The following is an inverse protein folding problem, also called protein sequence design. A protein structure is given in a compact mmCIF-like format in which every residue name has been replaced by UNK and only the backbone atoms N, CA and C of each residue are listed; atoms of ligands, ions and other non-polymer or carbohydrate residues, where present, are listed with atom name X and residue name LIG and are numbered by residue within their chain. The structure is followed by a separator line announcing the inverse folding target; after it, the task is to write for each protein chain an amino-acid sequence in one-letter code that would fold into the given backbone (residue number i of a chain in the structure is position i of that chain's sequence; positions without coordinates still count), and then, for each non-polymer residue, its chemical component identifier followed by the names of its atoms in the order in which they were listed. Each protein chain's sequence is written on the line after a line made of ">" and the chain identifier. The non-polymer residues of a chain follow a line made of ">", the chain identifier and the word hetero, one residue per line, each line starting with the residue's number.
data_IF_896952632242
#
_entry.id   IF_896952632242
#
_cell.length_a   1.000
_cell.length_b   1.000
_cell.length_c   1.000
_cell.angle_alpha   90.00
_cell.angle_beta   90.00
_cell.angle_gamma   90.00
#
_symmetry.space_group_name_H-M   'P 1'
#
loop_
_entity.id
_entity.type
_entity.pdbx_description
1 polymer ?
#
# COMPACT_ATOMS: atom_id res chain seq x y z
N UNK A 1 2.39 -17.36 8.83
CA UNK A 1 2.67 -17.47 7.50
C UNK A 1 3.47 -18.11 6.81
N UNK A 2 3.89 -18.99 6.30
CA UNK A 2 4.77 -19.53 5.49
C UNK A 2 5.56 -18.41 4.21
N UNK A 3 6.98 -17.69 4.77
CA UNK A 3 7.24 -16.92 3.33
C UNK A 3 7.49 -17.91 2.52
N UNK A 4 6.44 -16.79 0.99
CA UNK A 4 6.71 -17.84 -0.36
C UNK A 4 7.82 -17.19 -0.66
N UNK A 5 8.41 -18.21 -1.59
CA UNK A 5 9.46 -17.99 -2.38
C UNK A 5 9.76 -17.48 -3.27
N UNK A 6 10.34 -16.82 -4.21
CA UNK A 6 10.96 -15.86 -4.87
C UNK A 6 9.80 -16.26 -6.61
N UNK A 7 10.24 -17.25 -6.74
CA UNK A 7 9.58 -17.87 -7.79
C UNK A 7 7.81 -18.39 -7.28
N UNK A 8 7.51 -18.02 -6.59
CA UNK A 8 5.77 -18.13 -5.93
C UNK A 8 5.35 -16.97 -6.30
N UNK A 9 6.23 -15.56 -6.30
CA UNK A 9 5.44 -14.46 -6.24
C UNK A 9 4.76 -14.51 -7.21
N UNK A 10 3.53 -13.81 -7.29
CA UNK A 10 2.17 -13.34 -8.40
C UNK A 10 2.12 -11.57 -8.03
N UNK A 11 1.35 -11.26 -9.43
CA UNK A 11 1.19 -9.47 -9.58
C UNK A 11 1.03 -9.07 -8.14
N UNK A 12 -0.04 -10.35 -7.59
CA UNK A 12 -0.95 -9.56 -6.35
C UNK A 12 0.08 -9.56 -4.59
N UNK A 13 1.67 -10.21 -5.28
CA UNK A 13 2.62 -9.55 -4.49
C UNK A 13 2.95 -8.28 -4.21
N UNK A 14 2.89 -7.40 -3.42
CA UNK A 14 3.88 -6.21 -3.30
C UNK A 14 5.01 -5.51 -3.90
N UNK A 15 5.89 -6.93 -3.34
CA UNK A 15 7.01 -6.96 -3.73
C UNK A 15 7.00 -6.86 -5.64
N UNK A 16 6.32 -8.08 -6.25
CA UNK A 16 6.18 -8.10 -7.44
C UNK A 16 5.67 -6.85 -8.13
N UNK A 17 4.62 -6.81 -8.21
CA UNK A 17 3.48 -5.68 -8.46
C UNK A 17 4.74 -4.34 -8.45
N UNK A 18 5.51 -4.13 -7.47
CA UNK A 18 6.05 -2.85 -7.60
C UNK A 18 7.27 -3.23 -8.43
N UNK A 19 7.83 -4.30 -8.95
CA UNK A 19 8.85 -4.74 -9.89
C UNK A 19 8.13 -4.98 -11.44
N UNK A 20 6.92 -4.99 -11.61
CA UNK A 20 6.67 -5.12 -12.65
C UNK A 20 5.82 -3.95 -13.39
N UNK A 21 5.25 -3.08 -12.28
CA UNK A 21 5.03 -1.63 -12.75
C UNK A 21 6.01 -0.81 -12.68
N UNK A 22 7.52 -1.47 -12.66
CA UNK A 22 8.26 -0.67 -13.20
C UNK A 22 8.74 -0.58 -15.12
N UNK A 23 8.13 -1.33 -15.50
CA UNK A 23 7.27 -1.30 -16.73
C UNK A 23 6.65 -0.03 -17.50
N UNK A 24 7.25 1.33 -18.03
CA UNK A 24 6.35 2.22 -18.33
C UNK A 24 5.21 2.17 -18.93
N UNK A 25 5.06 1.39 -19.91
CA UNK A 25 3.87 1.00 -20.98
C UNK A 25 2.97 -0.10 -20.28
N UNK A 26 3.46 -0.75 -18.95
CA UNK A 26 2.50 -2.04 -18.55
C UNK A 26 2.12 -0.62 -17.08
N UNK A 27 3.28 -0.07 -16.76
CA UNK A 27 2.23 0.65 -15.27
C UNK A 27 1.37 1.79 -16.25
N UNK A 28 1.71 2.74 -16.68
CA UNK A 28 0.57 3.50 -17.43
C UNK A 28 -0.59 2.95 -17.87
N UNK A 29 -0.65 1.51 -18.81
CA UNK A 29 -1.73 0.68 -18.83
C UNK A 29 -2.71 0.04 -18.07
N UNK A 30 -1.51 0.11 -16.88
CA UNK A 30 -1.94 -0.32 -15.46
C UNK A 30 -3.22 0.69 -14.92
N UNK A 31 -2.65 1.89 -15.05
CA UNK A 31 -3.54 3.12 -14.42
C UNK A 31 -4.82 3.65 -15.21
N UNK A 32 -4.60 3.68 -16.55
CA UNK A 32 -5.23 3.70 -17.18
C UNK A 32 -6.59 2.96 -17.07
N UNK A 33 -6.72 1.51 -16.75
CA UNK A 33 -7.51 0.56 -16.60
C UNK A 33 -8.04 0.84 -15.28
N UNK A 34 -7.46 1.13 -14.66
CA UNK A 34 -7.94 1.38 -13.08
C UNK A 34 -8.71 2.39 -12.80
N UNK A 35 -8.51 3.63 -13.45
CA UNK A 35 -8.97 5.00 -13.35
C UNK A 35 -10.08 5.37 -14.43
N UNK A 36 -9.84 4.55 -15.74
CA UNK A 36 -10.74 4.50 -16.80
C UNK A 36 -10.54 6.09 -17.29
N UNK A 37 -9.19 6.12 -17.53
CA UNK A 37 -8.73 7.72 -18.15
C UNK A 37 -7.68 7.37 -18.99
N UNK A 38 -7.69 8.29 -19.91
CA UNK A 38 -6.12 8.58 -20.83
C UNK A 38 -5.08 9.25 -20.39
N UNK A 39 -4.24 8.58 -20.24
CA UNK A 39 -2.60 9.15 -19.63
C UNK A 39 -1.74 9.62 -21.10
N UNK A 40 -1.16 10.40 -20.97
CA UNK A 40 -0.57 10.27 -22.63
C UNK A 40 0.80 10.08 -21.95
N UNK A 41 1.52 10.51 -21.27
CA UNK A 41 2.55 10.22 -20.80
C UNK A 41 3.15 9.72 -19.35
N UNK A 42 3.80 9.01 -18.61
CA UNK A 42 3.95 9.04 -17.18
C UNK A 42 5.82 9.13 -17.06
N UNK A 43 5.67 10.20 -16.42
CA UNK A 43 7.32 10.12 -15.61
C UNK A 43 7.74 8.90 -14.48
N UNK A 44 8.97 8.40 -14.82
CA UNK A 44 9.22 6.99 -13.60
C UNK A 44 9.79 7.92 -12.72
N UNK A 45 9.02 7.52 -11.82
CA UNK A 45 9.57 7.46 -10.41
C UNK A 45 10.29 6.91 -9.86
N UNK A 46 11.09 7.11 -9.42
CA UNK A 46 12.21 6.33 -8.19
C UNK A 46 11.61 5.25 -7.74
N UNK A 47 11.85 3.90 -8.31
CA UNK A 47 10.61 2.87 -7.64
C UNK A 47 11.18 2.79 -6.27
N UNK A 48 9.99 2.74 -5.41
CA UNK A 48 9.97 3.12 -4.19
C UNK A 48 10.83 4.31 -3.44
N UNK A 49 9.95 5.27 -3.84
CA UNK A 49 10.29 6.62 -3.25
C UNK A 49 10.12 6.39 -1.43
N UNK A 50 10.78 5.97 -0.82
CA UNK A 50 10.95 6.47 0.36
C UNK A 50 10.95 7.90 0.61
N UNK A 51 9.25 8.33 1.07
CA UNK A 51 9.40 9.72 1.00
C UNK A 51 9.87 9.73 3.08
N UNK A 52 10.86 10.35 3.12
CA UNK A 52 11.51 10.63 4.56
C UNK A 52 11.13 12.01 5.12
N UNK A 53 10.19 12.10 5.91
CA UNK A 53 9.82 13.82 5.96
C UNK A 53 10.59 14.56 7.01
N UNK A 54 11.00 13.45 8.24
CA UNK A 54 11.76 14.03 9.13
C UNK A 54 12.59 12.64 10.15
N UNK A 55 13.29 13.27 10.58
CA UNK A 55 14.30 12.38 11.61
C UNK A 55 13.39 11.70 12.65
N UNK A 56 12.38 11.59 12.77
CA UNK A 56 11.23 10.96 13.83
C UNK A 56 9.72 10.46 12.98
N UNK A 57 10.00 10.71 11.88
CA UNK A 57 8.96 10.33 11.32
C UNK A 57 8.75 9.18 10.65
N UNK A 58 7.14 8.60 10.70
CA UNK A 58 7.40 7.11 9.92
C UNK A 58 7.83 7.45 8.07
N UNK A 59 8.46 6.79 8.04
CA UNK A 59 8.69 6.48 6.51
C UNK A 59 7.48 5.77 6.05
N UNK A 60 7.44 5.98 4.65
CA UNK A 60 6.65 5.43 3.79
C UNK A 60 7.56 4.97 2.33
N UNK A 61 7.01 3.63 2.49
CA UNK A 61 7.31 3.28 0.96
C UNK A 61 6.15 2.83 -0.08
N UNK A 62 6.13 3.71 -1.14
CA UNK A 62 5.36 3.18 -1.92
C UNK A 62 5.48 2.55 -3.12
N UNK A 63 4.94 1.45 -3.42
CA UNK A 63 4.63 0.07 -4.01
C UNK A 63 4.73 1.03 -5.14
N UNK A 64 4.14 1.78 -5.93
CA UNK A 64 4.07 2.51 -6.91
C UNK A 64 3.91 4.01 -7.11
N UNK A 65 4.65 4.68 -7.36
CA UNK A 65 4.64 6.22 -7.11
C UNK A 65 4.67 6.72 -8.78
N UNK A 66 3.88 7.38 -9.60
CA UNK A 66 4.10 8.23 -11.00
C UNK A 66 3.87 9.13 -10.87
N UNK A 67 3.79 10.17 -11.82
CA UNK A 67 3.47 11.51 -12.09
C UNK A 67 2.74 11.21 -13.58
N UNK A 68 1.94 11.91 -14.35
CA UNK A 68 1.89 12.24 -15.81
C UNK A 68 2.01 13.82 -16.04
N UNK A 69 2.05 13.94 -17.51
CA UNK A 69 2.30 14.90 -18.71
C UNK A 69 1.47 16.01 -18.09
N UNK A 70 0.63 15.42 -17.30
CA UNK A 70 -0.68 16.78 -16.19
C UNK A 70 0.21 17.26 -15.01
N UNK A 71 0.79 16.56 -14.49
CA UNK A 71 1.56 17.03 -13.53
C UNK A 71 0.60 15.79 -12.25
N UNK A 72 -0.42 15.30 -12.52
CA UNK A 72 -0.80 14.21 -11.65
C UNK A 72 -0.17 13.40 -11.25
N UNK A 73 -0.74 12.94 -9.85
CA UNK A 73 0.30 11.89 -9.03
C UNK A 73 -0.58 10.95 -8.77
N UNK A 74 -0.19 9.76 -8.69
CA UNK A 74 -0.51 8.49 -8.37
C UNK A 74 0.33 7.77 -7.85
N UNK A 75 -0.10 7.16 -6.86
CA UNK A 75 0.07 6.30 -5.66
C UNK A 75 -0.70 4.94 -5.84
N UNK A 76 -0.32 3.76 -5.82
CA UNK A 76 -1.16 2.52 -6.57
C UNK A 76 -0.19 1.59 -5.36
N UNK A 77 -1.02 0.85 -4.83
CA UNK A 77 -0.15 0.09 -3.59
C UNK A 77 -1.54 -1.60 -4.02
N UNK A 78 -0.28 -2.30 -3.59
CA UNK A 78 -0.84 -4.01 -3.45
C UNK A 78 -1.27 -4.24 -1.97
N UNK A 79 -2.48 -5.00 -1.70
CA UNK A 79 -3.07 -4.78 -0.55
C UNK A 79 -3.71 -6.78 -0.44
N UNK A 80 -2.76 -7.10 -0.30
CA UNK A 80 -3.00 -9.09 0.00
C UNK A 80 -3.94 -9.63 1.56
N UNK A 81 -3.21 -8.60 2.61
CA UNK A 81 -3.38 -9.37 4.07
C UNK A 81 -4.66 -8.45 4.20
N UNK A 82 -5.71 -9.46 4.34
CA UNK A 82 -7.04 -9.02 5.24
C UNK A 82 -7.03 -9.44 6.74
N UNK A 83 -6.47 -8.84 7.32
CA UNK A 83 -5.98 -9.21 8.95
C UNK A 83 -7.00 -7.78 9.68
N UNK A 84 -7.46 -8.51 10.17
CA UNK A 84 -9.05 -6.82 10.73
C UNK A 84 -8.09 -5.89 11.17
N UNK A 85 -7.11 -5.44 11.31
CA UNK A 85 -6.06 -4.40 12.02
C UNK A 85 -5.32 -3.86 10.83
N UNK A 86 -5.47 -4.48 9.73
CA UNK A 86 -4.82 -3.75 8.38
C UNK A 86 -5.83 -3.24 8.09
N UNK A 87 -7.31 -4.14 7.76
CA UNK A 87 -8.21 -3.42 6.85
C UNK A 87 -8.62 -2.34 7.93
N UNK A 88 -8.89 -2.24 9.14
CA UNK A 88 -8.60 -1.00 9.76
C UNK A 88 -8.03 0.27 9.99
N UNK A 89 -7.04 0.58 9.39
CA UNK A 89 -5.60 0.86 9.51
C UNK A 89 -6.02 1.47 7.69
N UNK A 90 -6.82 0.58 6.82
CA UNK A 90 -6.32 0.99 5.58
C UNK A 90 -7.29 2.81 5.30
N UNK A 91 -8.23 3.12 5.95
CA UNK A 91 -8.60 4.62 5.32
C UNK A 91 -7.35 5.61 6.21
N UNK A 92 -7.12 5.43 7.44
CA UNK A 92 -5.90 5.94 8.04
C UNK A 92 -4.83 6.24 7.16
N UNK A 93 -3.89 4.92 6.41
CA UNK A 93 -2.83 4.90 5.63
C UNK A 93 -3.12 5.82 4.63
N UNK A 94 -4.42 5.51 3.63
CA UNK A 94 -4.96 6.28 2.59
C UNK A 94 -4.83 7.75 2.94
N UNK A 95 -5.23 8.51 4.04
CA UNK A 95 -4.85 9.53 4.45
C UNK A 95 -3.58 10.11 5.01
N UNK A 96 -2.80 9.39 5.67
CA UNK A 96 -1.34 9.66 5.89
C UNK A 96 -0.39 9.94 4.46
N UNK A 97 -0.43 8.65 3.36
CA UNK A 97 -0.11 8.57 2.18
C UNK A 97 -0.57 9.68 0.98
N UNK A 98 -1.64 10.55 0.89
CA UNK A 98 -1.69 11.81 1.20
C UNK A 98 -1.34 12.75 1.41
N UNK A 99 -0.99 12.99 2.51
CA UNK A 99 -0.39 14.50 3.26
C UNK A 99 1.34 13.68 3.20
N UNK A 100 1.86 13.07 2.86
CA UNK A 100 3.23 12.50 2.61
C UNK A 100 3.73 12.63 0.76
N UNK A 101 2.46 12.59 0.13
CA UNK A 101 2.49 12.75 -1.31
C UNK A 101 2.36 14.32 -1.16
N UNK A 102 1.01 15.40 -0.88
CA UNK A 102 1.08 16.91 -0.68
C UNK A 102 2.67 17.17 -0.17
N UNK A 103 3.17 16.97 1.08
CA UNK A 103 4.49 17.53 1.70
C UNK A 103 5.88 17.14 0.42
N UNK A 104 5.62 16.14 0.21
CA UNK A 104 6.61 16.29 -1.14
C UNK A 104 6.42 16.97 -2.32
N UNK A 105 5.09 17.35 -3.01
CA UNK A 105 5.26 18.31 -4.05
C UNK A 105 5.38 19.30 -3.87
N UNK A 106 4.61 20.06 -2.48
CA UNK A 106 5.07 21.50 -2.23
C UNK A 106 6.55 21.88 -2.02
N UNK A 107 7.80 22.89 -1.95
CA UNK A 107 8.58 23.33 -1.24
C UNK A 107 8.25 24.66 -0.55
N UNK A 108 9.08 24.93 0.16
CA UNK A 108 8.44 26.44 1.19
C UNK A 108 8.20 27.56 0.53
N UNK A 109 7.39 27.96 0.69
CA UNK A 109 7.11 29.20 -0.31
C UNK A 109 6.48 29.62 -1.47
N UNK A 110 5.87 28.21 -1.93
CA UNK A 110 5.08 27.81 -3.17
C UNK A 110 3.69 28.47 -2.64
N UNK A 111 2.55 28.56 -3.38
CA UNK A 111 0.97 28.58 -3.52
C UNK A 111 0.07 27.49 -2.97
N UNK A 112 -0.73 26.86 -2.61
CA UNK A 112 -1.41 25.68 -2.21
C UNK A 112 -1.70 25.44 -3.57
N UNK A 113 -2.15 26.19 -4.74
CA UNK A 113 -2.14 26.00 -5.80
C UNK A 113 -1.32 25.09 -6.71
N UNK A 114 -0.43 25.32 -6.38
CA UNK A 114 0.48 24.42 -6.44
C UNK A 114 1.00 22.70 -6.35
N UNK A 115 -0.07 22.35 -5.36
CA UNK A 115 -1.00 20.86 -5.50
C UNK A 115 -1.60 20.53 -6.63
N UNK A 116 -1.02 19.28 -7.07
CA UNK A 116 -1.56 18.73 -8.10
C UNK A 116 -2.82 17.91 -7.84
N UNK A 117 -3.34 17.37 -8.62
CA UNK A 117 -4.36 15.95 -8.68
C UNK A 117 -3.43 14.54 -8.48
N UNK A 118 -4.35 14.40 -7.21
CA UNK A 118 -3.29 13.20 -6.44
C UNK A 118 -4.43 12.07 -6.37
N UNK A 119 -4.02 10.43 -6.48
CA UNK A 119 -4.58 9.29 -6.44
C UNK A 119 -4.17 8.37 -5.39
N UNK A 120 -4.59 8.19 -4.50
CA UNK A 120 -3.88 7.43 -2.98
C UNK A 120 -4.99 5.36 -3.60
N UNK A 121 -4.41 4.73 -4.84
CA UNK A 121 -4.93 3.83 -5.39
C UNK A 121 -4.38 2.44 -4.16
N UNK A 122 -5.55 1.70 -3.91
CA UNK A 122 -5.41 0.30 -2.77
C UNK A 122 -5.96 -0.85 -3.77
N UNK A 123 -5.18 -1.65 -4.07
CA UNK A 123 -5.96 -2.65 -4.64
C UNK A 123 -5.87 -4.22 -3.74
N UNK A 124 -6.91 -4.65 -3.31
CA UNK A 124 -7.00 -5.32 -1.90
C UNK A 124 -7.39 -6.82 -2.62
N UNK A 125 -6.88 -7.61 -2.25
CA UNK A 125 -7.45 -8.81 -2.82
C UNK A 125 -8.42 -9.32 -1.55
N UNK A 126 -9.48 -8.75 -1.15
CA UNK A 126 -10.22 -8.50 0.00
C UNK A 126 -11.05 -7.43 0.13
N UNK A 127 -12.21 -7.75 0.90
CA UNK A 127 -13.44 -6.79 0.62
C UNK A 127 -12.96 -5.53 1.78
N UNK A 128 -12.17 -4.39 1.71
CA UNK A 128 -11.56 -3.75 2.72
C UNK A 128 -12.78 -2.99 3.40
N UNK A 129 -14.12 -3.24 2.79
CA UNK A 129 -15.47 -2.18 3.52
C UNK A 129 -16.73 -3.30 3.85
N UNK A 130 -16.91 -4.79 3.37
CA UNK A 130 -17.79 -5.52 3.60
C UNK A 130 -18.98 -5.16 2.59
N UNK A 131 -19.09 -4.58 2.08
CA UNK A 131 -20.19 -3.94 0.84
C UNK A 131 -20.07 -4.84 -0.45
N UNK A 132 -19.34 -5.63 -0.56
CA UNK A 132 -19.18 -6.77 -1.78
C UNK A 132 -18.97 -5.71 -3.32
N UNK A 133 -18.44 -4.46 -3.28
CA UNK A 133 -18.54 -3.61 -4.63
C UNK A 133 -16.90 -3.79 -4.92
N UNK A 134 -16.81 -3.86 -6.64
CA UNK A 134 -15.62 -4.14 -6.70
C UNK A 134 -14.57 -2.90 -6.51
N UNK A 135 -15.21 -1.72 -6.28
CA UNK A 135 -14.40 -0.08 -6.03
C UNK A 135 -15.57 0.53 -5.40
N UNK A 136 -14.44 1.71 -4.55
CA UNK A 136 -14.72 2.25 -3.21
C UNK A 136 -13.59 3.44 -3.90
N UNK A 137 -14.79 4.42 -4.36
CA UNK A 137 -14.13 5.74 -4.49
C UNK A 137 -14.63 7.02 -3.62
N UNK A 138 -13.80 7.72 -2.65
CA UNK A 138 -13.53 8.93 -2.03
C UNK A 138 -13.32 9.80 -2.36
N UNK A 139 -13.89 10.79 -2.35
CA UNK A 139 -13.75 12.35 -2.21
C UNK A 139 -14.62 13.08 -0.72
N UNK A 140 -13.71 14.22 -0.41
CA UNK A 140 -14.39 15.43 0.40
C UNK A 140 -15.80 15.68 -0.26
N UNK A 141 -16.45 15.99 0.24
CA UNK A 141 -17.73 16.17 0.34
C UNK A 141 -18.46 17.40 1.24
N UNK A 142 -19.29 18.41 0.65
CA UNK A 142 -20.22 18.80 1.32
C UNK A 142 -20.64 18.28 2.20
N UNK A 143 -21.23 18.23 3.64
CA UNK A 143 -22.03 17.47 4.49
C UNK A 143 -23.24 18.13 4.88
N UNK A 144 -23.73 18.95 4.20
CA UNK A 144 -24.74 19.86 4.35
C UNK A 144 -25.47 19.77 2.64
N UNK A 145 -24.91 19.43 1.75
CA UNK A 145 -25.36 19.47 0.44
C UNK A 145 -24.03 18.45 -0.46
N UNK A 146 -24.35 16.70 -0.26
CA UNK A 146 -23.70 15.90 -0.63
C UNK A 146 -23.78 15.89 -2.35
N UNK A 147 -24.22 16.24 -3.13
CA UNK A 147 -23.96 16.82 -4.71
C UNK A 147 -22.69 17.64 -4.44
N UNK A 148 -22.10 18.52 -3.62
CA UNK A 148 -21.38 19.70 -3.64
C UNK A 148 -19.66 18.76 -3.22
N UNK A 149 -19.06 18.35 -4.06
CA UNK A 149 -17.64 18.53 -4.37
C UNK A 149 -16.59 19.70 -3.67
N UNK A 150 -15.61 18.84 -2.45
CA UNK A 150 -14.49 20.29 -2.10
C UNK A 150 -13.77 20.27 -3.31
N UNK A 151 -13.40 19.72 -4.38
CA UNK A 151 -12.43 19.60 -5.52
C UNK A 151 -10.95 20.09 -4.63
N UNK A 152 -10.80 19.35 -4.16
CA UNK A 152 -9.38 20.00 -3.72
C UNK A 152 -8.07 19.00 -4.34
N UNK A 153 -8.49 18.34 -5.22
CA UNK A 153 -7.74 17.47 -6.31
C UNK A 153 -7.15 16.36 -6.18
N UNK A 154 -7.94 15.68 -4.51
CA UNK A 154 -7.18 14.44 -3.92
C UNK A 154 -8.48 13.45 -4.30
N UNK A 155 -8.05 11.87 -4.56
CA UNK A 155 -8.98 11.21 -4.82
C UNK A 155 -8.52 9.77 -4.03
N UNK A 156 -9.12 9.06 -3.40
CA UNK A 156 -8.30 7.90 -2.77
C UNK A 156 -9.98 6.72 -3.27
N UNK A 157 -9.13 5.50 -3.92
CA UNK A 157 -9.57 4.49 -4.57
C UNK A 157 -8.75 3.27 -4.12
N UNK A 158 -10.17 2.61 -3.59
CA UNK A 158 -9.94 0.78 -3.10
C UNK A 158 -10.73 0.33 -4.23
N UNK A 159 -9.74 -0.72 -4.59
CA UNK A 159 -10.45 -1.61 -5.53
C UNK A 159 -10.29 -3.17 -4.81
N UNK A 160 -11.58 -4.20 -5.61
CA UNK A 160 -11.48 -5.17 -4.23
C UNK A 160 -12.06 -6.33 -5.20
N UNK A 161 -10.58 -7.02 -5.43
CA UNK A 161 -10.77 -7.78 -6.84
C UNK A 161 -11.84 -9.37 -6.28
N UNK A 162 -12.25 -9.29 -5.32
CA UNK A 162 -13.64 -10.35 -4.89
C UNK A 162 -14.81 -10.12 -4.61
N UNK A 163 -14.72 -8.31 -4.93
CA UNK A 163 -16.24 -7.53 -5.11
C UNK A 163 -16.97 -8.31 -6.55
N UNK A 164 -18.51 -7.63 -6.46
CA UNK A 164 -19.45 -7.85 -7.37
C UNK A 164 -18.78 -7.29 -8.88
N UNK A 165 -18.31 -7.80 -10.07
CA UNK A 165 -17.46 -7.41 -11.08
C UNK A 165 -18.55 -7.16 -12.66
N UNK A 166 -19.95 -7.20 -11.79
CA UNK A 166 -20.69 -7.11 -13.63
C UNK A 166 -20.73 -5.97 -14.04
N UNK A 167 -21.06 -5.45 -12.94
CA UNK A 167 -20.78 -3.73 -13.59
C UNK A 167 -19.76 -2.77 -13.63
N UNK A 168 -18.70 -4.23 -13.69
CA UNK A 168 -17.46 -3.11 -13.78
C UNK A 168 -17.07 -3.20 -15.21
N UNK A 169 -16.42 -1.98 -15.73
CA UNK A 169 -15.77 -1.82 -17.38
C UNK A 169 -15.36 -3.20 -17.75
N UNK A 170 -14.96 -3.93 -18.68
CA UNK A 170 -14.53 -5.40 -19.49
C UNK A 170 -13.19 -5.48 -18.80
N UNK A 171 -12.26 -4.36 -19.35
CA UNK A 171 -10.78 -4.27 -19.16
C UNK A 171 -10.32 -4.59 -17.73
N UNK A 172 -11.08 -3.30 -16.59
CA UNK A 172 -11.16 -3.49 -15.23
C UNK A 172 -11.14 -4.78 -14.78
N UNK A 173 -12.48 -5.20 -15.09
CA UNK A 173 -13.02 -6.76 -14.73
C UNK A 173 -11.63 -7.52 -14.94
N UNK A 174 -11.84 -8.45 -16.34
CA UNK A 174 -10.39 -8.51 -16.88
C UNK A 174 -8.94 -8.63 -15.92
N UNK A 175 -8.61 -7.59 -15.41
CA UNK A 175 -7.23 -6.81 -14.96
C UNK A 175 -7.55 -7.48 -13.20
N UNK A 176 -9.01 -7.25 -12.46
CA UNK A 176 -8.80 -7.68 -11.38
C UNK A 176 -9.25 -9.50 -11.00
N UNK A 177 -10.04 -10.00 -12.15
CA UNK A 177 -9.58 -11.45 -12.04
C UNK A 177 -8.34 -11.59 -12.48
N UNK A 178 -7.74 -11.25 -12.74
CA UNK A 178 -6.12 -11.85 -13.75
C UNK A 178 -5.02 -12.03 -12.16
N UNK A 179 -5.70 -10.72 -11.57
CA UNK A 179 -4.57 -10.32 -10.30
C UNK A 179 -5.19 -11.16 -9.40
N UNK A 180 -6.50 -11.43 -9.23
CA UNK A 180 -7.16 -12.37 -7.82
C UNK A 180 -6.89 -13.94 -8.45
N UNK A 181 -7.06 -14.67 -9.77
CA UNK A 181 -6.64 -15.84 -10.20
C UNK A 181 -5.09 -16.32 -10.91
N UNK A 182 -4.62 -14.88 -11.15
CA UNK A 182 -3.53 -15.44 -11.86
C UNK A 182 -3.32 -16.17 -13.02
N UNK A 183 -4.72 -15.88 -13.83
CA UNK A 183 -5.26 -16.77 -15.22
C UNK A 183 -5.59 -15.55 -16.35
N UNK A 184 -4.10 -15.23 -17.47
CA UNK A 184 -4.49 -14.05 -18.21
C UNK A 184 -5.46 -14.68 -19.15
N UNK A 185 -6.37 -14.01 -19.30
CA UNK A 185 -7.23 -14.19 -20.29
C UNK A 185 -6.95 -13.21 -21.43
N UNK A 186 -6.59 -11.84 -21.93
CA UNK A 186 -6.55 -10.81 -22.58
C UNK A 186 -5.21 -10.86 -22.99
N UNK A 187 -5.46 -9.63 -23.75
CA UNK A 187 -4.03 -9.32 -24.42
C UNK A 187 -3.00 -8.59 -23.32
N UNK A 188 -3.74 -7.76 -22.97
CA UNK A 188 -2.72 -6.93 -21.61
C UNK A 188 -2.52 -7.53 -20.21
N UNK A 189 -3.49 -8.45 -19.59
CA UNK A 189 -3.50 -9.82 -18.76
C UNK A 189 -2.29 -10.61 -19.32
N UNK A 190 -2.10 -11.41 -20.47
CA UNK A 190 -1.28 -11.99 -21.05
C UNK A 190 0.51 -11.07 -21.21
N UNK A 191 0.34 -10.06 -21.03
CA UNK A 191 1.98 -8.87 -20.85
C UNK A 191 2.03 -8.73 -19.49
N UNK A 192 1.30 -8.46 -18.90
CA UNK A 192 1.19 -8.42 -17.23
C UNK A 192 2.05 -10.15 -16.99
N UNK A 193 1.69 -11.06 -17.03
CA UNK A 193 1.86 -12.69 -16.67
C UNK A 193 3.20 -12.55 -17.50
N UNK A 194 3.51 -12.04 -18.64
CA UNK A 194 4.94 -12.43 -19.28
C UNK A 194 6.03 -11.40 -18.27
N UNK A 195 5.07 -9.98 -17.89
CA UNK A 195 6.17 -9.26 -16.87
C UNK A 195 6.57 -9.87 -16.02
N UNK A 196 5.76 -10.49 -15.11
CA UNK A 196 5.98 -11.61 -14.20
C UNK A 196 7.09 -12.45 -14.49
N UNK A 197 6.73 -13.13 -14.89
CA UNK A 197 7.93 -14.04 -15.24
C UNK A 197 9.02 -13.94 -16.00
N UNK A 198 9.17 -12.92 -16.34
CA UNK A 198 10.72 -12.18 -16.78
C UNK A 198 10.92 -11.50 -15.66
N UNK A 199 10.26 -10.47 -14.88
CA UNK A 199 10.63 -10.55 -13.51
C UNK A 199 11.60 -11.93 -12.23
N UNK A 200 10.68 -12.88 -12.56
CA UNK A 200 10.97 -13.73 -11.74
C UNK A 200 12.46 -14.49 -12.17
N UNK A 201 12.88 -14.46 -13.68
CA UNK A 201 14.59 -14.33 -13.90
C UNK A 201 15.18 -13.29 -13.73
N UNK A 202 14.92 -12.45 -12.95
CA UNK A 202 16.07 -11.55 -13.13
C UNK A 202 16.65 -12.01 -11.26
N UNK A 203 17.81 -11.89 -11.05
CA UNK A 203 18.74 -12.38 -9.82
C UNK A 203 18.76 -11.41 -8.97
N UNK A 204 18.86 -10.11 -9.56
CA UNK A 204 18.87 -8.53 -9.45
C UNK A 204 17.81 -8.60 -8.00
N UNK A 205 16.56 -8.73 -8.70
CA UNK A 205 15.15 -8.61 -8.08
C UNK A 205 15.02 -9.89 -6.93
N UNK A 206 15.54 -10.99 -7.30
CA UNK A 206 16.04 -11.94 -6.27
C UNK A 206 16.85 -11.64 -4.49
N UNK A 207 18.15 -10.90 -5.24
CA UNK A 207 18.60 -10.79 -3.81
C UNK A 207 17.83 -9.65 -3.25
N UNK A 208 17.26 -8.83 -4.03
CA UNK A 208 16.57 -7.89 -3.43
C UNK A 208 15.18 -8.46 -2.51
N UNK A 209 14.82 -9.17 -2.90
CA UNK A 209 13.43 -9.61 -2.26
C UNK A 209 14.06 -10.63 -0.83
N UNK A 210 15.46 -11.74 -1.35
CA UNK A 210 15.79 -12.13 -0.25
C UNK A 210 16.37 -11.17 0.96
N UNK A 211 16.89 -9.72 0.61
CA UNK A 211 17.21 -9.01 1.85
C UNK A 211 16.42 -8.32 2.40
N UNK A 212 15.02 -7.98 2.02
CA UNK A 212 13.49 -7.75 2.53
C UNK A 212 13.25 -8.97 3.42
N UNK A 213 12.86 -10.20 2.91
CA UNK A 213 12.86 -11.16 3.77
C UNK A 213 13.55 -11.31 5.26
N UNK A 214 15.25 -11.08 4.96
CA UNK A 214 16.09 -11.19 5.87
C UNK A 214 15.85 -10.00 7.02
N UNK A 215 15.65 -8.84 6.45
CA UNK A 215 15.58 -7.68 7.49
C UNK A 215 14.22 -7.30 8.28
N UNK A 216 12.81 -8.03 7.79
CA UNK A 216 11.23 -8.51 7.94
C UNK A 216 11.75 -9.50 9.18
N UNK A 217 12.53 -10.31 9.37
CA UNK A 217 12.81 -11.40 10.24
C UNK A 217 13.75 -11.08 11.38
N UNK A 218 14.97 -10.31 10.84
CA UNK A 218 15.11 -9.67 12.00
C UNK A 218 14.19 -8.50 13.28
N UNK A 219 13.83 -7.67 12.20
CA UNK A 219 12.66 -7.02 12.99
C UNK A 219 12.05 -7.41 13.78
N UNK A 220 11.32 -8.66 13.42
CA UNK A 220 10.64 -9.77 14.19
C UNK A 220 10.82 -10.14 15.47
N UNK A 221 12.18 -10.69 15.00
CA UNK A 221 13.16 -11.44 16.20
C UNK A 221 13.44 -10.31 17.44
N UNK A 222 14.03 -9.26 16.97
CA UNK A 222 14.14 -7.90 17.93
C UNK A 222 13.02 -7.51 18.46
N UNK A 223 11.78 -7.24 17.89
CA UNK A 223 10.31 -7.41 18.81
C UNK A 223 10.05 -8.05 19.67
N UNK A 224 10.13 -9.75 19.21
CA UNK A 224 9.69 -10.83 20.26
C UNK A 224 10.60 -10.73 21.43
N UNK A 225 12.22 -10.10 21.31
CA UNK A 225 13.26 -9.77 22.17
C UNK A 225 12.95 -8.77 23.23
N UNK A 226 12.53 -7.78 22.70
CA UNK A 226 11.89 -6.79 23.86
C UNK A 226 11.15 -6.82 24.46
N UNK A 227 9.56 -7.89 23.77
CA UNK A 227 8.95 -8.10 24.50
C UNK A 227 8.56 -9.03 25.65
N UNK A 228 9.85 -9.82 25.39
CA UNK A 228 9.94 -11.12 26.27
C UNK A 228 11.30 -10.11 27.51
N UNK A 229 11.79 -8.98 27.12
CA UNK A 229 12.60 -8.44 27.87
C UNK A 229 11.62 -7.21 29.03
N UNK A 230 10.80 -7.02 28.54
CA UNK A 230 9.47 -6.34 29.12
C UNK A 230 8.83 -7.02 30.13
N UNK A 231 8.28 -8.38 30.02
CA UNK A 231 7.85 -9.49 30.41
C UNK A 231 8.53 -9.80 31.32
N UNK A 232 10.18 -9.77 31.85
CA UNK A 232 10.99 -10.42 32.58
C UNK A 232 10.95 -8.99 33.58
N UNK A 233 11.01 -7.96 33.09
CA UNK A 233 11.38 -6.96 33.98
C UNK A 233 10.15 -6.71 34.98
N UNK A 234 8.47 -6.91 34.25
CA UNK A 234 7.41 -6.84 34.71
C UNK A 234 7.35 -7.51 35.94
N UNK A 235 7.69 -9.38 35.24
CA UNK A 235 7.83 -10.27 36.41
C UNK A 235 8.75 -9.85 37.88
N UNK A 236 9.73 -9.45 37.45
CA UNK A 236 10.45 -9.57 38.64
C UNK A 236 10.77 -8.35 39.56
N UNK A 237 9.06 -7.34 38.83
CA UNK A 237 8.79 -5.94 40.05
C UNK A 237 7.06 -7.00 40.29
N UNK A 238 6.68 -8.02 40.35
CA UNK A 238 5.19 -8.89 40.63
C UNK A 238 4.19 -7.88 39.91
N UNK A 239 4.54 -7.41 38.37
CA UNK A 239 3.58 -6.92 37.93
C UNK A 239 2.77 -7.98 36.74
N UNK A 240 2.41 -9.16 37.62
CA UNK A 240 1.61 -9.77 36.86
C UNK A 240 0.65 -9.66 35.91
N UNK A 241 -0.49 -8.35 36.44
CA UNK A 241 -1.43 -8.02 35.60
C UNK A 241 -1.05 -7.45 34.38
N UNK A 242 0.13 -6.65 34.58
CA UNK A 242 0.51 -5.56 33.89
C UNK A 242 1.06 -6.47 32.53
N UNK A 243 1.51 -7.52 32.58
CA UNK A 243 2.01 -8.68 31.22
C UNK A 243 0.39 -8.93 30.80
N UNK A 244 -0.49 -9.37 31.25
CA UNK A 244 -1.91 -10.08 30.70
C UNK A 244 -2.40 -8.83 29.94
N UNK A 245 -2.51 -7.82 30.91
CA UNK A 245 -2.92 -6.46 30.16
C UNK A 245 -2.19 -6.13 29.03
N UNK A 246 -0.91 -5.75 28.85
CA UNK A 246 0.00 -5.31 27.97
C UNK A 246 -0.36 -6.51 26.49
N UNK A 247 -0.53 -7.69 26.72
CA UNK A 247 -0.61 -8.60 25.77
C UNK A 247 -2.02 -8.67 24.56
N UNK A 248 -3.46 -7.65 25.20
CA UNK A 248 -4.23 -7.21 24.49
C UNK A 248 -4.33 -5.63 24.44
N UNK A 249 -3.45 -5.24 24.65
CA UNK A 249 -3.81 -3.43 24.93
C UNK A 249 -2.19 -2.97 24.24
N UNK A 250 -2.35 -3.21 23.14
CA UNK A 250 -1.00 -2.52 22.68
C UNK A 250 -0.37 -0.90 22.73
N UNK A 251 -1.52 -0.07 22.79
CA UNK A 251 -1.18 1.38 23.46
C UNK A 251 -0.40 1.14 24.91
N UNK A 252 -1.46 0.60 25.73
CA UNK A 252 -0.78 0.05 27.00
C UNK A 252 1.01 -0.67 27.14
N UNK A 253 1.12 -1.20 26.09
CA UNK A 253 2.46 -2.24 26.44
C UNK A 253 3.05 -0.58 25.56
N UNK A 254 2.78 -0.31 24.61
CA UNK A 254 3.25 1.15 24.27
C UNK A 254 4.25 2.09 25.77
N UNK A 255 3.23 2.20 26.39
CA UNK A 255 3.78 3.11 27.73
C UNK A 255 4.36 2.69 28.44
N UNK A 256 4.23 0.81 28.93
CA UNK A 256 4.96 0.34 29.66
C UNK A 256 6.37 -0.15 28.78
N UNK A 257 6.58 0.19 27.87
CA UNK A 257 8.27 -0.12 26.82
C UNK A 257 8.70 1.30 26.88
N UNK A 258 8.31 2.63 27.47
CA UNK A 258 8.73 3.75 27.56
C UNK A 258 9.16 4.05 28.50
N UNK A 259 8.36 3.48 30.05
CA UNK A 259 8.53 3.48 31.59
C UNK A 259 9.67 3.02 32.06
N UNK A 260 10.07 1.21 30.81
CA UNK A 260 11.01 0.60 31.37
C UNK A 260 12.59 0.89 30.33
N UNK A 261 11.98 1.88 29.31
CA UNK A 261 13.19 2.44 28.49
C UNK A 261 13.88 1.24 27.66
N UNK A 262 12.89 0.33 26.82
CA UNK A 262 13.04 -0.61 26.09
C UNK A 262 13.47 -0.38 24.63
N UNK A 263 12.82 1.07 24.29
CA UNK A 263 13.01 1.30 23.17
C UNK A 263 13.85 2.95 22.57
#
# INVERSE_FOLDING_TARGET
>A
MSQKKFEELKLRDDFMFGKVMRNKAICKKTLEILLGIQIEDIDYPETQKAINITYQGKSVRLDVYVEDDKYSVYNAEMQQKDDDEIIRQLPKRSRYYQGMIDLNLIEKGFPYTALNTSYVIFICTFDPFGKGKYQYTFRALCQEDTSYALEDGTTRIFFNTKGNLEDAPKELRELLQYIETNQPENTFTKQLDHEVECAKKNEKWRREYMKELLHDFDMKEEGKQEVNRLNQLLAEQNRTEDIIRSAKDTEYQRKLFEEFQIV
#
